data_IF_316460765541
#
_entry.id   IF_316460765541
#
_cell.length_a   1.000
_cell.length_b   1.000
_cell.length_c   1.000
_cell.angle_alpha   90.00
_cell.angle_beta   90.00
_cell.angle_gamma   90.00
#
_symmetry.space_group_name_H-M   'P 1'
#
loop_
_entity.id
_entity.type
_entity.pdbx_description
1 polymer ?
#
# COMPACT_ATOMS: atom_id res chain seq x y z
N UNK A 1 -14.93 -7.49 8.44
CA UNK A 1 -14.31 -8.40 7.37
C UNK A 1 -13.30 -9.31 8.42
N UNK A 2 -13.15 -10.37 8.21
CA UNK A 2 -12.19 -10.72 8.90
C UNK A 2 -10.49 -10.18 8.54
N UNK A 3 -9.84 -9.61 9.95
CA UNK A 3 -8.49 -9.51 9.66
C UNK A 3 -7.59 -10.21 8.96
N UNK A 4 -7.26 -11.34 8.89
CA UNK A 4 -6.57 -12.28 7.84
C UNK A 4 -6.81 -12.50 6.62
N UNK A 5 -8.28 -12.52 6.61
CA UNK A 5 -8.31 -12.62 5.10
C UNK A 5 -7.96 -10.91 4.36
N UNK A 6 -8.45 -10.16 4.87
CA UNK A 6 -8.01 -8.58 4.63
C UNK A 6 -6.18 -8.38 4.67
N UNK A 7 -5.75 -9.43 5.41
CA UNK A 7 -3.90 -9.46 5.20
C UNK A 7 -3.50 -9.59 3.97
N UNK A 8 -4.37 -10.83 3.43
CA UNK A 8 -4.02 -12.09 2.32
C UNK A 8 -4.35 -10.89 0.94
N UNK A 9 -5.51 -10.18 1.38
CA UNK A 9 -6.00 -9.22 0.13
C UNK A 9 -4.72 -8.06 0.11
N UNK A 10 -4.53 -7.71 0.75
CA UNK A 10 -3.61 -6.76 0.70
C UNK A 10 -1.78 -7.40 0.42
N UNK A 11 -1.49 -8.50 0.71
CA UNK A 11 -0.43 -9.12 0.02
C UNK A 11 -0.32 -9.29 -1.45
N UNK A 12 -1.87 -9.68 -1.82
CA UNK A 12 -2.21 -10.12 -3.24
C UNK A 12 -1.83 -8.25 -4.12
N UNK A 13 -2.01 -7.25 -3.28
CA UNK A 13 -2.35 -6.22 -3.80
C UNK A 13 -1.06 -5.07 -3.92
N UNK A 14 -0.08 -5.41 -2.70
CA UNK A 14 1.03 -5.29 -2.46
C UNK A 14 1.79 -5.80 -3.34
N UNK A 15 1.63 -7.19 -3.44
CA UNK A 15 3.01 -8.03 -4.45
C UNK A 15 2.81 -7.70 -6.35
N UNK A 16 1.50 -7.77 -6.50
CA UNK A 16 0.87 -6.87 -7.95
C UNK A 16 1.75 -5.41 -8.21
N UNK A 17 1.91 -4.74 -7.00
CA UNK A 17 2.79 -3.24 -6.86
C UNK A 17 4.06 -3.47 -7.03
N UNK A 18 4.60 -4.27 -6.33
CA UNK A 18 5.96 -4.75 -6.31
C UNK A 18 6.51 -5.01 -8.05
N UNK A 19 5.43 -6.11 -8.42
CA UNK A 19 5.98 -6.58 -9.61
C UNK A 19 5.57 -5.00 -10.62
N UNK A 20 4.76 -4.11 -10.41
CA UNK A 20 4.52 -2.51 -11.45
C UNK A 20 5.45 -2.24 -10.96
N UNK A 21 6.45 -1.96 -9.96
CA UNK A 21 7.36 -0.89 -9.89
C UNK A 21 8.53 -1.30 -10.06
N UNK A 22 8.48 -2.99 -10.27
CA UNK A 22 10.16 -3.70 -10.80
C UNK A 22 10.02 -3.52 -12.32
N UNK A 23 8.60 -3.43 -12.83
CA UNK A 23 8.53 -3.42 -14.47
C UNK A 23 9.02 -1.81 -15.10
N UNK A 24 8.65 -0.93 -14.16
CA UNK A 24 9.42 0.55 -14.50
C UNK A 24 10.24 0.76 -14.60
N UNK A 25 11.17 0.28 -13.32
CA UNK A 25 12.95 -0.08 -12.78
C UNK A 25 13.30 -0.52 -13.34
N UNK A 26 13.00 -1.26 -14.35
CA UNK A 26 13.60 -2.15 -15.87
C UNK A 26 13.12 -1.40 -16.74
N UNK A 27 12.59 -0.49 -16.95
CA UNK A 27 12.22 0.33 -18.49
C UNK A 27 11.47 -0.64 -19.29
N UNK A 28 10.89 -1.81 -18.68
CA UNK A 28 9.89 -2.70 -19.90
C UNK A 28 8.86 -1.88 -19.83
N UNK A 29 7.85 -0.63 -18.82
CA UNK A 29 7.12 0.16 -18.65
C UNK A 29 7.75 1.62 -18.69
N UNK A 30 7.25 2.09 -19.70
CA UNK A 30 7.79 3.93 -20.16
C UNK A 30 7.38 4.48 -18.71
N UNK A 31 8.20 5.08 -18.25
CA UNK A 31 8.35 6.05 -17.06
C UNK A 31 7.59 7.04 -17.01
N UNK A 32 7.05 7.90 -18.65
CA UNK A 32 6.49 8.92 -18.75
C UNK A 32 4.60 9.04 -18.38
N UNK A 33 4.02 7.48 -18.34
CA UNK A 33 3.08 7.33 -17.97
C UNK A 33 2.98 6.99 -16.53
N UNK A 34 4.05 7.64 -15.78
CA UNK A 34 3.54 7.57 -14.52
C UNK A 34 4.09 8.76 -13.45
N UNK A 35 3.95 8.65 -11.93
CA UNK A 35 4.47 9.79 -11.75
C UNK A 35 3.43 10.99 -12.24
N UNK A 36 2.42 11.10 -12.49
CA UNK A 36 1.78 12.23 -13.62
C UNK A 36 2.49 12.88 -14.30
N UNK A 37 3.37 11.93 -14.84
CA UNK A 37 4.32 12.49 -15.87
C UNK A 37 5.34 13.63 -15.58
N UNK A 38 5.65 13.58 -14.29
CA UNK A 38 5.87 14.78 -13.77
C UNK A 38 8.17 14.34 -13.77
N UNK A 39 8.46 13.36 -13.91
CA UNK A 39 9.60 12.49 -14.12
C UNK A 39 10.37 12.98 -15.31
N UNK A 40 12.01 13.65 -14.57
CA UNK A 40 12.59 14.10 -15.96
C UNK A 40 13.83 13.54 -16.22
N UNK A 41 14.20 12.22 -15.54
CA UNK A 41 15.27 11.58 -16.59
C UNK A 41 14.86 10.15 -15.46
N UNK A 42 16.08 9.24 -16.50
CA UNK A 42 15.88 7.74 -16.10
C UNK A 42 16.25 7.38 -14.28
N UNK A 43 17.26 8.40 -14.08
CA UNK A 43 17.60 8.16 -12.64
C UNK A 43 16.91 8.49 -11.61
N UNK A 44 16.13 9.92 -11.61
CA UNK A 44 14.89 10.36 -10.89
C UNK A 44 14.11 8.93 -11.06
N UNK A 45 13.39 8.12 -12.27
CA UNK A 45 12.44 7.10 -12.21
C UNK A 45 12.96 6.28 -11.42
N UNK A 46 14.21 5.68 -11.17
CA UNK A 46 14.80 4.71 -10.97
C UNK A 46 14.60 4.71 -9.25
N UNK A 47 15.19 6.18 -8.55
CA UNK A 47 15.34 6.64 -7.36
C UNK A 47 13.84 6.40 -6.48
N UNK A 48 12.65 6.86 -7.50
CA UNK A 48 10.97 7.17 -7.41
C UNK A 48 11.01 5.52 -6.94
N UNK A 49 11.37 4.57 -8.13
CA UNK A 49 10.95 3.30 -8.11
C UNK A 49 11.55 2.77 -7.23
N UNK A 50 12.56 2.63 -6.98
CA UNK A 50 13.68 1.93 -5.69
C UNK A 50 13.03 2.16 -4.85
N UNK A 51 12.33 3.46 -4.13
CA UNK A 51 11.61 3.91 -3.06
C UNK A 51 10.44 3.20 -2.86
N UNK A 52 9.84 3.36 -4.21
CA UNK A 52 8.25 2.16 -3.96
C UNK A 52 8.27 1.20 -3.97
N UNK A 53 9.37 0.28 -4.19
CA UNK A 53 9.87 -0.73 -3.89
C UNK A 53 10.64 -1.45 -2.68
N UNK A 54 11.02 -0.50 -1.88
CA UNK A 54 11.48 -0.57 -0.57
C UNK A 54 10.16 -0.51 0.14
N UNK A 55 9.40 0.40 0.19
CA UNK A 55 8.15 0.90 1.34
C UNK A 55 6.82 -0.36 0.80
N UNK A 56 6.85 -0.97 0.16
CA UNK A 56 6.11 -1.91 -0.61
C UNK A 56 6.74 -3.13 0.02
N UNK A 57 7.95 -3.93 0.08
CA UNK A 57 8.61 -4.60 0.70
C UNK A 57 8.19 -4.46 2.56
N UNK A 58 8.48 -3.39 2.68
CA UNK A 58 8.81 -3.28 4.33
C UNK A 58 7.04 -2.89 4.85
N UNK A 59 6.38 -2.71 4.53
CA UNK A 59 4.60 -3.07 4.19
C UNK A 59 4.62 -4.31 4.15
N UNK A 60 4.91 -5.39 3.51
CA UNK A 60 4.78 -6.55 3.50
C UNK A 60 5.35 -7.38 4.49
N UNK A 61 6.06 -7.13 5.29
CA UNK A 61 7.15 -7.48 6.50
C UNK A 61 6.09 -7.15 7.79
N UNK A 62 5.54 -5.86 7.56
CA UNK A 62 5.19 -5.35 8.66
C UNK A 62 3.80 -5.83 9.03
N UNK A 63 2.73 -6.26 7.70
CA UNK A 63 1.64 -7.03 7.57
C UNK A 63 2.13 -8.90 7.76
N UNK A 64 3.10 -9.32 7.50
CA UNK A 64 3.41 -10.69 8.17
C UNK A 64 3.52 -10.86 9.41
N UNK A 65 4.33 -9.59 10.25
CA UNK A 65 4.49 -9.90 11.40
C UNK A 65 3.24 -9.58 12.36
N UNK A 66 2.05 -8.51 11.55
CA UNK A 66 0.73 -8.62 12.07
C UNK A 66 -0.52 -9.41 12.15
N UNK A 67 -0.04 -10.44 10.84
CA UNK A 67 -0.51 -12.34 10.67
C UNK A 67 -0.26 -12.78 11.30
N UNK A 68 1.34 -13.25 11.90
CA UNK A 68 1.32 -14.14 12.95
C UNK A 68 1.19 -13.68 14.31
N UNK A 69 0.38 -12.54 14.70
CA UNK A 69 0.19 -12.10 16.06
C UNK A 69 -1.03 -11.89 15.91
N UNK A 70 -1.84 -12.21 15.13
CA UNK A 70 -3.57 -12.51 14.78
C UNK A 70 -3.66 -14.32 14.71
N UNK A 71 -2.68 -14.69 14.65
CA UNK A 71 -2.62 -15.87 14.56
C UNK A 71 -2.32 -16.55 15.92
N UNK A 72 -1.46 -16.22 16.53
CA UNK A 72 -0.82 -16.27 18.32
C UNK A 72 -1.89 -15.54 19.57
N UNK A 73 -2.76 -14.91 18.81
CA UNK A 73 -4.15 -14.31 20.04
C UNK A 73 -3.24 -13.20 20.37
N UNK A 74 -2.26 -12.63 19.85
CA UNK A 74 -1.57 -11.31 20.25
C UNK A 74 -2.04 -9.53 19.46
N UNK A 75 -1.24 -9.05 20.42
CA UNK A 75 -1.22 -7.61 19.89
C UNK A 75 -0.33 -7.13 20.23
N UNK A 76 0.19 -5.74 18.74
CA UNK A 76 1.31 -5.28 19.62
C UNK A 76 1.03 -3.96 19.08
N UNK A 77 1.41 -2.73 19.66
CA UNK A 77 0.60 -1.77 19.69
C UNK A 77 1.88 -0.69 18.27
N UNK A 78 2.86 -1.04 18.37
CA UNK A 78 4.30 -0.61 17.63
C UNK A 78 3.94 -1.37 16.22
N UNK A 79 3.46 -2.30 15.91
CA UNK A 79 2.67 -2.96 14.51
C UNK A 79 1.61 -2.05 14.20
N UNK A 80 0.34 -1.62 15.23
CA UNK A 80 -0.58 -0.86 14.78
C UNK A 80 -0.14 0.26 14.55
N UNK A 81 0.01 1.00 15.21
CA UNK A 81 0.90 2.25 14.76
C UNK A 81 1.64 2.24 13.48
N UNK A 82 3.07 1.62 13.01
CA UNK A 82 3.31 1.80 11.97
C UNK A 82 2.26 1.34 10.73
N UNK A 83 1.36 0.44 10.74
CA UNK A 83 0.23 0.30 10.21
C UNK A 83 -0.80 1.81 9.97
N UNK A 84 -0.75 2.22 10.63
CA UNK A 84 -1.68 3.22 10.39
C UNK A 84 -0.56 4.88 10.17
N UNK A 85 0.62 4.63 10.22
CA UNK A 85 1.51 5.53 9.29
C UNK A 85 1.34 4.97 7.38
N UNK A 86 0.80 3.72 7.11
CA UNK A 86 0.67 3.57 6.42
C UNK A 86 -0.62 3.99 5.67
N UNK A 87 -1.92 3.98 6.48
CA UNK A 87 -3.29 5.01 6.24
C UNK A 87 -2.63 6.33 5.57
N UNK A 88 -2.22 6.93 6.60
CA UNK A 88 -1.72 8.49 6.10
C UNK A 88 -0.79 8.01 4.74
N UNK A 89 0.01 7.70 4.43
CA UNK A 89 0.84 7.43 3.39
C UNK A 89 -0.15 6.75 2.06
N UNK A 90 -1.16 6.06 2.23
CA UNK A 90 -1.90 5.46 1.05
C UNK A 90 -2.61 7.01 0.89
N UNK A 91 -3.57 7.85 2.24
CA UNK A 91 -4.29 8.73 1.68
C UNK A 91 -4.01 9.79 1.31
N UNK A 92 -2.62 10.03 1.27
CA UNK A 92 -1.38 11.04 0.54
C UNK A 92 -1.64 10.83 -0.91
N UNK A 93 -1.18 9.56 -1.24
CA UNK A 93 -1.11 8.99 -2.30
C UNK A 93 -2.43 8.65 -3.34
N UNK A 94 -3.78 8.55 -2.90
CA UNK A 94 -4.67 8.46 -3.09
C UNK A 94 -4.99 10.19 -3.74
N UNK A 95 -4.69 11.36 -2.68
CA UNK A 95 -4.59 12.76 -2.90
C UNK A 95 -3.81 12.77 -4.33
N UNK A 96 -2.35 12.70 -4.11
CA UNK A 96 -1.84 12.92 -5.27
C UNK A 96 -2.02 12.53 -6.24
N UNK A 97 -2.77 10.94 -6.83
CA UNK A 97 -3.58 10.79 -8.10
C UNK A 97 -4.63 11.01 -7.99
N UNK A 98 -5.59 11.76 -7.70
CA UNK A 98 -6.53 12.93 -7.95
C UNK A 98 -6.04 14.17 -9.11
N UNK A 99 -4.90 14.79 -8.88
CA UNK A 99 -3.73 15.35 -9.59
C UNK A 99 -3.49 14.83 -10.57
N UNK A 100 -3.56 13.44 -11.00
CA UNK A 100 -2.82 12.90 -12.38
C UNK A 100 -3.51 13.49 -13.85
N UNK A 101 -2.56 13.74 -14.63
CA UNK A 101 -2.99 13.80 -15.37
C UNK A 101 -3.65 12.76 -16.60
N UNK A 102 -3.27 11.61 -16.24
CA UNK A 102 -3.67 10.39 -16.86
C UNK A 102 -4.80 9.98 -16.14
N UNK A 103 -6.09 9.68 -17.14
CA UNK A 103 -7.17 8.82 -16.32
C UNK A 103 -6.82 7.65 -16.05
N UNK A 104 -6.09 6.99 -16.64
CA UNK A 104 -5.93 5.71 -15.84
C UNK A 104 -4.85 5.47 -14.80
N UNK A 105 -4.08 6.53 -14.51
CA UNK A 105 -3.18 7.05 -13.24
C UNK A 105 -4.46 7.38 -12.13
N UNK A 106 -5.46 8.23 -12.47
CA UNK A 106 -6.70 8.62 -11.72
C UNK A 106 -6.92 7.47 -11.28
N UNK A 107 -7.71 6.83 -12.27
CA UNK A 107 -8.72 5.71 -11.71
C UNK A 107 -8.07 4.50 -11.44
N UNK A 108 -7.22 4.02 -11.76
CA UNK A 108 -6.17 2.66 -11.19
C UNK A 108 -5.50 3.17 -10.22
N UNK A 109 -4.71 4.13 -10.01
CA UNK A 109 -3.71 4.51 -9.01
C UNK A 109 -4.44 4.75 -8.29
N UNK A 110 -5.73 5.96 -8.23
CA UNK A 110 -6.59 6.53 -7.45
C UNK A 110 -7.32 5.35 -6.50
N UNK A 111 -7.98 4.31 -7.11
CA UNK A 111 -8.78 3.32 -6.78
C UNK A 111 -7.92 2.04 -5.33
N UNK A 112 -6.34 2.28 -6.36
CA UNK A 112 -5.74 0.99 -5.84
C UNK A 112 -5.23 1.82 -4.23
N UNK A 113 -5.26 2.92 -3.92
CA UNK A 113 -4.38 3.90 -3.44
C UNK A 113 -5.27 3.86 -1.77
N UNK A 114 -6.87 3.89 -2.65
CA UNK A 114 -7.37 4.12 -1.54
C UNK A 114 -8.39 2.98 -1.24
N UNK A 115 -8.40 1.89 -1.65
CA UNK A 115 -8.53 0.26 -1.45
C UNK A 115 -7.21 -0.37 -0.01
N UNK A 116 -6.09 0.51 -0.91
CA UNK A 116 -4.98 0.07 -0.04
C UNK A 116 -4.98 0.38 1.69
N UNK A 117 -5.31 1.83 1.45
CA UNK A 117 -5.79 3.06 2.60
C UNK A 117 -7.08 2.33 3.54
N UNK A 118 -8.25 1.71 2.77
CA UNK A 118 -9.21 1.07 3.44
C UNK A 118 -8.75 -0.20 4.17
N UNK A 119 -7.85 -0.83 3.46
CA UNK A 119 -7.43 -2.21 4.01
C UNK A 119 -6.86 -2.02 5.42
N UNK A 120 -5.58 -0.94 5.02
CA UNK A 120 -4.81 -1.16 6.41
C UNK A 120 -5.82 -0.30 7.64
N UNK A 121 -6.58 0.32 7.37
CA UNK A 121 -7.55 0.69 8.69
C UNK A 121 -8.78 -0.56 9.24
N UNK A 122 -9.09 -1.32 8.26
CA UNK A 122 -9.68 -2.62 8.86
C UNK A 122 -8.27 -3.71 9.55
N UNK A 123 -7.78 -3.98 8.93
CA UNK A 123 -6.62 -4.47 10.25
C UNK A 123 -5.86 -3.80 10.82
N UNK A 124 -5.96 -2.14 11.67
CA UNK A 124 -5.93 -1.92 12.94
C UNK A 124 -7.08 -1.37 13.60
N UNK A 125 -8.16 -1.57 12.97
CA UNK A 125 -9.43 -1.47 13.85
C UNK A 125 -9.46 -2.63 14.88
N UNK A 126 -10.02 -1.76 16.13
CA UNK A 126 -10.64 -2.82 17.23
C UNK A 126 -11.77 -3.63 17.02
N UNK A 127 -11.79 -4.74 16.87
CA UNK A 127 -13.45 -5.01 17.12
C UNK A 127 -14.25 -4.76 18.31
N UNK A 128 -15.44 -4.08 18.07
CA UNK A 128 -16.43 -3.69 19.35
C UNK A 128 -16.34 -5.21 20.22
N UNK A 129 -16.26 -5.12 21.03
CA UNK A 129 -16.68 -6.05 21.82
C UNK A 129 -18.54 -6.01 22.15
N UNK A 130 -18.88 -7.13 21.42
CA UNK A 130 -20.15 -7.28 21.68
C UNK A 130 -20.39 -7.57 22.69
N UNK A 131 -21.24 -6.77 23.98
CA UNK A 131 -21.53 -6.81 25.09
C UNK A 131 -22.86 -7.26 25.10
N UNK A 132 -22.51 -9.04 25.15
CA UNK A 132 -23.86 -10.23 25.49
C UNK A 132 -23.70 -9.47 26.86
N UNK A 133 -25.78 -8.85 26.99
CA UNK A 133 -25.82 -9.03 28.00
C UNK A 133 -26.49 -10.10 28.64
#
# INVERSE_FOLDING_TARGET
MNKKITIKIMFLLLGALVIFHVLIFTEQIPYDKVWAGKLNSVEEMKAFEAFSIFINLFMILILSIKYKLLESGKSNKAIDILIWVFVVFFALNTIGNMFAKSLIELILGGFLTLASCILCIIIVKKEKIKTTQ
#
